data_IF_825096925102
#
_entry.id   IF_825096925102
#
_cell.length_a   1.000
_cell.length_b   1.000
_cell.length_c   1.000
_cell.angle_alpha   90.00
_cell.angle_beta   90.00
_cell.angle_gamma   90.00
#
_symmetry.space_group_name_H-M   'P 1'
#
loop_
_entity.id
_entity.type
_entity.pdbx_description
1 polymer ?
#
# COMPACT_ATOMS: atom_id res chain seq x y z
N UNK A 1 88.53 19.28 22.96
CA UNK A 1 87.62 17.97 23.92
C UNK A 1 86.22 17.38 23.48
N UNK A 2 86.15 16.77 22.86
CA UNK A 2 85.29 16.41 21.35
C UNK A 2 84.48 15.52 22.45
N UNK A 3 82.88 15.90 22.43
CA UNK A 3 82.04 15.04 22.99
C UNK A 3 81.38 14.43 21.68
N UNK A 4 81.39 13.00 21.72
CA UNK A 4 80.51 12.06 20.92
C UNK A 4 79.57 11.66 21.37
N UNK A 5 78.19 12.41 20.52
CA UNK A 5 76.98 12.11 20.60
C UNK A 5 76.74 10.64 19.75
N UNK A 6 76.55 10.10 20.78
CA UNK A 6 76.07 8.29 20.14
C UNK A 6 74.78 8.62 19.22
N UNK A 7 74.67 7.87 18.06
CA UNK A 7 74.20 7.86 17.45
C UNK A 7 73.08 6.87 17.07
N UNK A 8 72.87 6.25 18.50
CA UNK A 8 71.37 5.20 18.64
C UNK A 8 70.96 5.83 19.76
N UNK A 9 71.08 7.00 20.19
CA UNK A 9 70.15 7.43 21.04
C UNK A 9 69.53 8.85 20.51
N UNK A 10 69.79 9.61 19.22
CA UNK A 10 68.80 10.37 17.94
C UNK A 10 67.63 9.61 17.37
N UNK A 11 67.98 8.45 16.97
CA UNK A 11 66.96 7.50 16.41
C UNK A 11 65.51 7.09 17.29
N UNK A 12 65.93 6.96 18.61
CA UNK A 12 64.92 6.86 19.70
C UNK A 12 64.04 8.47 20.06
N UNK A 13 65.08 9.53 19.65
CA UNK A 13 63.85 10.98 20.18
C UNK A 13 63.25 11.52 19.06
N UNK A 14 63.68 10.66 17.85
CA UNK A 14 62.94 10.97 17.01
C UNK A 14 61.53 10.15 16.01
N UNK A 15 61.57 8.95 17.05
CA UNK A 15 60.57 7.88 16.89
C UNK A 15 59.23 8.66 18.04
N UNK A 16 59.68 8.87 18.99
CA UNK A 16 58.50 8.91 19.66
C UNK A 16 57.67 9.82 19.52
N UNK A 17 57.82 11.11 18.79
CA UNK A 17 56.75 12.07 18.45
C UNK A 17 55.62 11.28 16.94
N UNK A 18 56.36 10.54 16.57
CA UNK A 18 55.62 10.19 15.04
C UNK A 18 54.83 8.97 15.74
N UNK A 19 54.62 8.45 16.61
CA UNK A 19 53.92 7.17 17.50
C UNK A 19 52.62 8.18 18.55
N UNK A 20 52.98 9.49 18.83
CA UNK A 20 51.95 9.69 19.34
C UNK A 20 51.12 10.64 18.51
N UNK A 21 51.74 11.33 17.18
CA UNK A 21 50.82 11.81 16.09
C UNK A 21 49.58 10.38 15.52
N UNK A 22 50.19 9.64 15.72
CA UNK A 22 49.76 8.38 14.79
C UNK A 22 48.62 7.87 15.38
N UNK A 23 48.23 8.13 17.49
CA UNK A 23 47.22 8.04 18.28
C UNK A 23 46.81 9.10 18.16
N UNK A 24 46.50 9.89 17.37
CA UNK A 24 45.38 11.59 17.43
C UNK A 24 44.48 11.24 16.31
N UNK A 25 44.99 10.66 15.38
CA UNK A 25 44.53 10.70 14.52
C UNK A 25 43.08 9.35 14.18
N UNK A 26 42.84 8.30 15.52
CA UNK A 26 41.87 7.78 15.59
C UNK A 26 40.77 8.10 16.38
N UNK A 27 39.98 8.89 15.50
CA UNK A 27 38.93 9.75 16.07
C UNK A 27 37.64 8.09 15.50
N UNK A 28 37.79 7.59 17.22
CA UNK A 28 36.59 6.36 17.19
C UNK A 28 35.57 7.13 15.99
N UNK A 29 35.14 7.18 15.20
CA UNK A 29 33.94 6.69 14.45
C UNK A 29 33.55 5.42 14.70
N UNK A 30 33.10 5.10 15.88
CA UNK A 30 32.17 3.67 15.68
C UNK A 30 30.88 4.34 14.72
N UNK A 31 31.26 3.12 13.98
CA UNK A 31 30.07 3.03 12.52
C UNK A 31 29.22 3.41 13.18
N UNK A 32 28.48 4.61 13.19
CA UNK A 32 26.96 4.06 13.25
C UNK A 32 26.11 3.22 12.83
N UNK A 33 25.78 2.30 13.72
CA UNK A 33 25.29 1.04 13.49
C UNK A 33 24.01 1.41 12.71
N UNK A 34 23.96 0.94 11.28
CA UNK A 34 23.02 1.39 10.49
C UNK A 34 21.85 1.04 10.66
N UNK A 35 20.66 2.01 11.17
CA UNK A 35 19.41 1.38 11.99
C UNK A 35 19.10 0.36 11.34
N UNK A 36 18.88 -1.09 11.76
CA UNK A 36 18.19 -2.20 11.01
C UNK A 36 17.15 -1.56 10.68
N UNK A 37 16.84 -2.55 9.28
CA UNK A 37 15.38 -2.36 8.47
C UNK A 37 14.40 -2.90 9.69
N UNK A 38 13.30 -1.91 10.04
CA UNK A 38 12.13 -2.58 10.96
C UNK A 38 10.79 -2.78 10.57
N UNK A 39 10.33 -1.80 9.67
CA UNK A 39 8.86 -2.15 9.19
C UNK A 39 8.84 -0.94 7.58
N UNK A 40 7.42 -1.22 6.92
CA UNK A 40 7.54 -0.67 5.76
C UNK A 40 6.38 0.55 6.04
N UNK A 41 6.29 1.53 5.09
CA UNK A 41 5.04 2.37 5.52
C UNK A 41 4.80 3.04 3.83
N UNK A 42 3.72 3.25 3.40
CA UNK A 42 3.16 3.24 2.12
C UNK A 42 2.24 4.99 1.91
N UNK A 43 3.09 5.35 1.48
CA UNK A 43 1.76 7.31 1.17
C UNK A 43 1.79 6.91 -0.03
N UNK A 44 0.42 7.06 -0.32
CA UNK A 44 -0.62 6.71 -1.75
C UNK A 44 -1.83 8.09 -1.99
N UNK A 45 -1.02 8.67 -3.13
CA UNK A 45 -1.71 10.27 -3.29
C UNK A 45 -2.43 10.36 -4.86
N UNK A 46 -3.55 10.23 -4.73
CA UNK A 46 -4.50 10.60 -6.09
C UNK A 46 -4.25 12.04 -6.00
N UNK A 47 -3.34 13.09 -6.89
CA UNK A 47 -3.89 14.53 -6.62
C UNK A 47 -5.08 15.43 -7.17
N UNK A 48 -5.51 14.27 -8.23
CA UNK A 48 -6.50 15.03 -9.38
C UNK A 48 -8.11 14.87 -8.58
N UNK A 49 -8.76 15.98 -9.56
CA UNK A 49 -9.99 15.95 -9.09
C UNK A 49 -10.76 15.49 -10.40
N UNK A 50 -12.00 15.51 -10.49
CA UNK A 50 -13.26 15.44 -11.71
C UNK A 50 -12.98 14.48 -12.46
N UNK A 51 -14.50 13.73 -12.54
CA UNK A 51 -14.86 12.91 -13.31
C UNK A 51 -13.80 12.04 -14.42
N UNK A 52 -13.68 13.07 -15.77
CA UNK A 52 -12.14 12.78 -16.32
C UNK A 52 -11.10 12.13 -16.24
N UNK A 53 -10.36 12.19 -14.63
CA UNK A 53 -9.44 11.64 -14.17
C UNK A 53 -9.85 10.83 -13.21
N UNK A 54 -11.00 9.67 -13.24
CA UNK A 54 -11.07 8.38 -12.67
C UNK A 54 -9.95 7.68 -12.77
N UNK A 55 -9.22 7.55 -13.69
CA UNK A 55 -8.11 6.94 -13.75
C UNK A 55 -7.03 7.07 -12.74
N UNK A 56 -6.70 8.53 -12.28
CA UNK A 56 -6.07 8.51 -11.09
C UNK A 56 -6.04 8.21 -9.70
N UNK A 57 -7.55 8.06 -9.37
CA UNK A 57 -7.91 7.69 -8.19
C UNK A 57 -8.07 5.88 -8.43
N UNK A 58 -8.61 5.05 -9.50
CA UNK A 58 -8.20 3.85 -9.83
C UNK A 58 -6.71 3.48 -9.69
N UNK A 59 -5.82 3.98 -10.00
CA UNK A 59 -4.42 3.91 -9.60
C UNK A 59 -3.94 3.85 -8.24
N UNK A 60 -4.44 4.39 -7.70
CA UNK A 60 -3.81 4.84 -6.16
C UNK A 60 -4.38 3.65 -5.69
N UNK A 61 -6.04 3.11 -5.81
CA UNK A 61 -6.84 2.52 -4.85
C UNK A 61 -6.16 0.74 -5.65
N UNK A 62 -6.02 0.41 -6.84
CA UNK A 62 -4.90 -0.19 -6.97
C UNK A 62 -3.94 -0.72 -6.34
N UNK A 63 -2.71 0.44 -6.23
CA UNK A 63 -1.79 0.61 -5.38
C UNK A 63 -2.00 0.22 -4.22
N UNK A 64 -2.89 0.78 -3.35
CA UNK A 64 -3.56 0.75 -2.15
C UNK A 64 -3.48 -0.94 -1.79
N UNK A 65 -4.45 -1.63 -2.36
CA UNK A 65 -4.84 -3.50 -2.68
C UNK A 65 -3.48 -3.87 -2.64
N UNK A 66 -2.52 -3.63 -3.26
CA UNK A 66 -1.30 -4.37 -3.72
C UNK A 66 -0.49 -4.27 -2.45
N UNK A 67 -0.85 -3.36 -1.89
CA UNK A 67 0.44 -3.36 -0.12
C UNK A 67 -0.62 -3.56 0.67
N UNK A 68 -1.48 -3.83 0.57
CA UNK A 68 -2.52 -4.84 1.19
C UNK A 68 -2.44 -6.15 1.53
N UNK A 69 -2.27 -6.12 -0.01
CA UNK A 69 -2.09 -8.08 -0.28
C UNK A 69 -0.52 -8.51 -0.07
N UNK A 70 0.06 -7.65 -0.56
CA UNK A 70 1.52 -7.70 0.80
C UNK A 70 2.11 -7.62 2.01
N UNK A 71 0.88 -7.52 2.55
CA UNK A 71 0.58 -7.48 4.07
C UNK A 71 0.95 -6.07 4.69
N UNK A 72 1.16 -5.23 4.03
CA UNK A 72 1.37 -3.57 4.97
C UNK A 72 -0.03 -3.43 5.32
N UNK A 73 -0.37 -3.17 6.83
CA UNK A 73 -1.82 -2.85 7.64
C UNK A 73 -2.08 -1.83 7.05
N UNK A 74 -2.97 -1.53 7.41
CA UNK A 74 -4.14 0.06 7.30
C UNK A 74 -3.07 1.53 7.98
N UNK A 75 -2.91 0.68 9.55
CA UNK A 75 -2.06 1.95 10.12
C UNK A 75 -1.13 2.38 9.95
N UNK A 76 -0.13 1.64 8.54
CA UNK A 76 0.89 2.18 8.28
C UNK A 76 0.47 2.37 6.35
N UNK A 77 -0.04 2.95 6.14
CA UNK A 77 -1.21 3.08 4.77
C UNK A 77 -1.50 4.37 4.86
N UNK A 78 -0.74 5.78 4.81
CA UNK A 78 -2.03 7.25 3.98
C UNK A 78 -2.05 6.99 2.78
N UNK A 79 -3.69 7.18 2.82
CA UNK A 79 -3.92 7.24 1.70
C UNK A 79 -4.70 8.34 1.90
N UNK A 80 -4.69 9.34 0.59
CA UNK A 80 -5.20 10.64 0.18
C UNK A 80 -6.01 10.91 -1.05
N UNK A 81 -6.94 10.77 -1.37
CA UNK A 81 -7.55 10.59 -2.32
C UNK A 81 -8.10 12.03 -2.85
N UNK A 82 -8.24 13.21 -3.94
CA UNK A 82 -8.82 14.33 -4.33
C UNK A 82 -10.11 14.58 -4.46
N UNK A 83 -10.65 13.72 -5.03
CA UNK A 83 -12.13 13.20 -5.28
C UNK A 83 -12.86 12.19 -4.90
N UNK A 84 -14.48 11.89 -5.16
CA UNK A 84 -15.20 10.35 -4.59
C UNK A 84 -15.29 10.08 -5.50
N UNK A 85 -14.89 8.85 -7.06
CA UNK A 85 -15.76 8.62 -7.95
C UNK A 85 -16.34 7.33 -7.33
N UNK A 86 -16.35 7.02 -6.30
CA UNK A 86 -17.34 5.65 -5.99
C UNK A 86 -18.50 6.47 -5.39
N UNK A 87 -18.78 7.72 -5.11
CA UNK A 87 -20.10 8.48 -4.78
C UNK A 87 -20.33 9.57 -5.61
N UNK A 88 -19.67 9.41 -7.26
CA UNK A 88 -20.18 10.29 -8.23
C UNK A 88 -21.69 9.96 -8.75
N UNK A 89 -21.73 11.12 -9.09
CA UNK A 89 -23.08 11.10 -9.63
C UNK A 89 -23.42 10.80 -11.25
N UNK A 90 -22.31 10.30 -11.62
CA UNK A 90 -21.56 10.20 -13.62
C UNK A 90 -21.71 8.50 -13.23
N UNK A 91 -21.07 8.07 -11.82
CA UNK A 91 -20.30 7.24 -11.70
C UNK A 91 -21.66 5.72 -12.22
N UNK A 92 -22.39 4.45 -12.98
CA UNK A 92 -22.91 4.14 -13.66
C UNK A 92 -22.86 2.75 -12.44
N UNK A 93 -22.06 2.76 -11.49
CA UNK A 93 -21.69 1.92 -10.41
C UNK A 93 -21.69 2.16 -9.38
N UNK A 94 -22.49 2.91 -8.24
CA UNK A 94 -22.30 3.26 -6.76
C UNK A 94 -21.72 2.49 -5.94
N UNK A 95 -20.93 3.15 -5.11
CA UNK A 95 -19.76 2.99 -4.10
C UNK A 95 -18.37 1.54 -5.16
N UNK A 96 -18.46 1.77 -6.30
CA UNK A 96 -17.74 0.72 -6.82
C UNK A 96 -16.40 1.70 -7.49
N UNK A 97 -15.27 1.39 -7.68
CA UNK A 97 -14.30 1.74 -8.65
C UNK A 97 -13.89 0.60 -9.28
N UNK A 98 -13.44 0.96 -10.86
CA UNK A 98 -12.73 -0.56 -11.04
C UNK A 98 -12.08 0.23 -11.91
N UNK A 99 -10.16 -0.49 -12.60
CA UNK A 99 -9.53 -0.06 -13.33
C UNK A 99 -9.06 -0.81 -14.12
N UNK A 100 -10.40 -1.68 -15.28
CA UNK A 100 -10.53 -2.94 -15.71
C UNK A 100 -11.95 -2.68 -16.45
N UNK A 101 -12.14 -2.55 -17.55
CA UNK A 101 -13.57 -2.75 -18.16
C UNK A 101 -14.01 -3.88 -18.14
N UNK A 102 -13.61 -5.11 -17.49
CA UNK A 102 -14.13 -6.64 -17.24
C UNK A 102 -14.88 -6.58 -15.55
N UNK A 103 -14.85 -5.32 -14.99
CA UNK A 103 -15.28 -5.25 -13.77
C UNK A 103 -15.53 -5.61 -12.49
N UNK A 104 -14.04 -7.13 -12.92
CA UNK A 104 -14.09 -8.15 -11.78
C UNK A 104 -13.70 -7.73 -10.42
N UNK A 105 -13.44 -6.31 -10.32
CA UNK A 105 -12.49 -6.18 -8.78
C UNK A 105 -12.98 -4.76 -8.46
N UNK A 106 -13.87 -4.65 -7.69
CA UNK A 106 -14.34 -3.46 -7.09
C UNK A 106 -12.94 -3.14 -6.34
N UNK A 107 -12.22 -1.78 -6.77
CA UNK A 107 -11.34 -1.32 -5.93
C UNK A 107 -11.63 -0.39 -4.56
N UNK A 108 -12.83 0.02 -4.38
CA UNK A 108 -13.47 1.45 -3.36
C UNK A 108 -13.91 0.03 -1.88
N UNK A 109 -14.82 -0.81 -2.26
CA UNK A 109 -15.09 -1.87 -1.60
C UNK A 109 -15.26 -1.42 0.01
N UNK A 110 -15.33 -2.67 0.73
CA UNK A 110 -15.87 -2.13 2.02
C UNK A 110 -14.30 -2.05 3.48
N UNK A 111 -12.94 -2.07 2.73
CA UNK A 111 -11.49 -2.42 3.46
C UNK A 111 -10.97 -1.24 2.83
N UNK A 112 -11.60 0.27 2.24
CA UNK A 112 -10.74 1.03 1.90
C UNK A 112 -10.62 2.13 2.87
N UNK A 113 -9.46 2.63 3.74
CA UNK A 113 -9.21 3.62 4.58
C UNK A 113 -8.75 4.59 3.85
N UNK A 114 -9.78 5.50 3.87
CA UNK A 114 -9.38 7.28 3.22
C UNK A 114 -9.01 7.85 4.10
N UNK A 115 -7.74 8.44 4.19
CA UNK A 115 -7.24 9.42 5.67
C UNK A 115 -7.19 10.41 5.03
N UNK A 116 -7.35 11.04 4.28
CA UNK A 116 -7.24 12.43 3.34
C UNK A 116 -8.71 12.63 2.06
N UNK A 117 -9.35 13.39 2.74
CA UNK A 117 -10.85 13.18 1.22
C UNK A 117 -10.83 14.19 0.55
N UNK A 118 -10.94 14.44 -0.38
CA UNK A 118 -11.17 15.83 -0.80
C UNK A 118 -10.51 16.70 -1.18
N UNK A 119 -11.26 17.82 -0.26
CA UNK A 119 -10.58 19.14 0.44
C UNK A 119 -9.07 18.94 1.00
N UNK A 120 -9.05 17.79 1.34
CA UNK A 120 -8.10 17.76 3.13
C UNK A 120 -6.64 17.20 2.01
N UNK A 121 -6.83 16.68 0.55
CA UNK A 121 -5.73 16.29 -0.16
C UNK A 121 -4.93 17.82 -0.37
N UNK A 122 -4.45 18.13 0.17
CA UNK A 122 -3.87 19.87 -0.17
C UNK A 122 -2.35 19.61 -0.11
N UNK A 123 -1.51 20.46 -0.92
CA UNK A 123 -0.21 20.36 -0.90
C UNK A 123 0.18 20.91 0.74
N UNK A 124 0.00 21.27 1.13
CA UNK A 124 0.46 22.05 2.61
C UNK A 124 0.19 20.51 3.42
N UNK A 125 -1.14 19.59 3.57
CA UNK A 125 -1.30 18.60 4.29
C UNK A 125 -0.31 17.61 3.63
N UNK A 126 0.00 17.00 2.51
CA UNK A 126 0.73 16.30 2.24
C UNK A 126 2.08 16.44 2.38
N UNK A 127 2.81 17.86 2.49
CA UNK A 127 4.36 18.41 3.49
C UNK A 127 3.95 18.10 4.93
N UNK A 128 2.89 18.30 5.27
CA UNK A 128 2.76 18.04 6.79
C UNK A 128 3.21 16.23 7.00
N UNK A 129 2.14 15.80 6.25
CA UNK A 129 2.71 14.56 6.38
C UNK A 129 4.01 13.98 6.37
N UNK A 130 4.65 14.48 5.34
CA UNK A 130 5.65 13.75 5.24
C UNK A 130 6.89 14.34 6.22
N UNK A 131 6.91 15.19 6.71
CA UNK A 131 7.63 16.47 7.47
C UNK A 131 7.24 15.92 9.04
N UNK A 132 6.14 15.37 9.35
CA UNK A 132 5.45 15.07 10.74
C UNK A 132 5.06 16.46 11.41
N UNK A 133 5.19 17.37 10.72
CA UNK A 133 4.81 18.85 11.22
C UNK A 133 2.89 19.32 11.52
N UNK A 134 2.28 18.04 11.80
CA UNK A 134 0.91 18.38 12.56
C UNK A 134 0.61 19.25 13.66
N UNK A 135 -0.23 19.62 13.76
CA UNK A 135 -1.03 20.22 14.96
C UNK A 135 -1.20 19.15 15.88
N UNK A 136 -1.33 19.51 17.05
CA UNK A 136 -1.67 18.44 18.61
C UNK A 136 -2.90 17.64 18.43
N UNK A 137 -3.82 18.14 17.51
CA UNK A 137 -5.05 17.51 17.28
C UNK A 137 -5.38 16.86 15.90
N UNK A 138 -4.76 16.58 14.88
CA UNK A 138 -4.50 15.60 14.26
C UNK A 138 -4.24 14.40 14.31
N UNK A 139 -5.48 13.62 14.13
CA UNK A 139 -5.48 12.27 14.42
C UNK A 139 -4.50 11.29 14.22
N UNK A 140 -3.96 10.40 15.36
CA UNK A 140 -2.72 9.13 14.82
C UNK A 140 -2.80 8.64 13.85
N UNK A 141 -3.85 8.43 13.01
CA UNK A 141 -4.06 7.57 11.83
C UNK A 141 -3.78 8.05 10.67
N UNK A 142 -3.74 9.85 10.71
CA UNK A 142 -3.48 10.73 9.93
C UNK A 142 -2.19 11.27 9.71
N UNK A 143 -1.00 10.06 10.52
CA UNK A 143 -0.04 10.74 10.68
C UNK A 143 1.07 9.60 9.65
N UNK A 144 1.80 10.45 9.47
CA UNK A 144 3.13 9.35 9.07
C UNK A 144 4.38 9.27 10.20
N UNK A 145 3.75 8.21 10.93
CA UNK A 145 4.97 7.69 12.35
C UNK A 145 5.97 6.85 11.82
N UNK A 146 6.71 7.05 10.73
CA UNK A 146 8.28 6.18 10.47
C UNK A 146 9.25 7.10 11.78
N UNK A 147 10.24 6.11 11.12
CA UNK A 147 11.43 5.99 11.85
C UNK A 147 12.86 5.89 11.08
N UNK A 148 14.18 5.98 12.06
CA UNK A 148 15.28 5.63 11.10
C UNK A 148 15.09 4.03 10.92
N UNK A 149 14.66 3.11 10.68
CA UNK A 149 14.39 2.18 10.55
C UNK A 149 13.49 1.91 9.37
N UNK A 150 13.00 2.98 9.23
CA UNK A 150 11.44 2.59 8.02
C UNK A 150 12.08 2.86 7.13
N UNK A 151 11.33 1.78 6.06
CA UNK A 151 11.26 1.96 4.13
C UNK A 151 9.90 2.49 3.85
N UNK A 152 10.00 3.95 2.89
CA UNK A 152 8.51 4.18 2.86
C UNK A 152 8.96 3.87 1.21
N UNK A 153 7.26 3.73 0.68
CA UNK A 153 6.49 3.79 -0.13
C UNK A 153 5.96 4.99 -0.65
N UNK A 154 6.56 6.01 -1.50
CA UNK A 154 5.60 7.10 -1.25
C UNK A 154 5.32 7.11 -3.44
N UNK A 155 3.93 6.81 -3.22
CA UNK A 155 3.43 6.85 -4.55
C UNK A 155 2.51 8.19 -4.83
N UNK A 156 2.57 8.86 -5.98
CA UNK A 156 1.13 10.13 -6.73
C UNK A 156 1.37 9.74 -7.62
N UNK A 157 -0.11 10.31 -8.25
CA UNK A 157 -0.39 10.17 -9.77
C UNK A 157 -1.40 11.39 -9.78
N UNK A 158 -1.17 11.94 -11.04
CA UNK A 158 -2.35 13.22 -11.28
C UNK A 158 -1.60 13.88 -12.52
N UNK A 159 -1.80 15.32 -12.34
CA UNK A 159 -1.28 15.88 -13.90
C UNK A 159 0.05 16.52 -13.51
N UNK A 160 0.97 16.72 -14.28
CA UNK A 160 1.75 17.20 -13.95
C UNK A 160 2.73 18.13 -15.12
N UNK A 161 3.97 18.30 -15.10
CA UNK A 161 4.65 18.79 -15.86
C UNK A 161 6.08 19.05 -15.87
N UNK A 162 6.93 20.02 -16.29
CA UNK A 162 8.32 20.13 -15.94
C UNK A 162 8.67 21.15 -14.42
N UNK A 163 9.17 19.82 -13.75
CA UNK A 163 8.93 20.28 -12.27
C UNK A 163 7.84 20.45 -11.61
N UNK A 164 6.76 19.96 -11.85
CA UNK A 164 5.22 20.64 -11.16
C UNK A 164 4.93 19.02 -11.28
N UNK A 165 3.22 19.07 -10.32
CA UNK A 165 2.50 18.47 -9.65
C UNK A 165 2.11 18.90 -9.61
N UNK A 166 0.51 19.17 -10.55
CA UNK A 166 -0.81 19.37 -9.33
C UNK A 166 -1.67 19.13 -8.68
N UNK A 167 -2.41 19.26 -7.53
CA UNK A 167 -2.92 19.50 -6.28
C UNK A 167 -4.24 20.15 -6.89
N UNK A 168 -4.98 19.33 -6.60
CA UNK A 168 -6.90 19.71 -6.80
C UNK A 168 -7.16 20.56 -8.06
N UNK A 169 -6.52 20.72 -8.87
CA UNK A 169 -6.67 21.58 -10.47
C UNK A 169 -6.48 23.18 -10.34
N UNK A 170 -5.98 23.21 -8.95
CA UNK A 170 -5.27 24.65 -8.52
C UNK A 170 -4.37 24.84 -7.93
N UNK A 171 -3.46 23.77 -7.43
CA UNK A 171 -2.53 24.24 -6.41
C UNK A 171 -1.35 23.17 -7.63
N UNK A 172 0.05 23.81 -6.74
CA UNK A 172 1.41 22.70 -7.86
C UNK A 172 1.80 22.99 -6.88
N UNK A 173 2.57 21.76 -6.74
CA UNK A 173 3.59 20.98 -5.68
C UNK A 173 4.89 20.68 -6.56
N UNK A 174 5.72 21.80 -6.72
CA UNK A 174 7.35 22.07 -7.35
C UNK A 174 8.10 20.96 -6.59
N UNK A 175 8.85 20.61 -7.54
CA UNK A 175 9.99 19.56 -7.24
C UNK A 175 10.82 20.15 -6.32
N UNK A 176 11.13 21.36 -6.14
CA UNK A 176 11.59 22.32 -4.66
C UNK A 176 11.10 21.95 -3.70
N UNK A 177 10.16 21.70 -3.82
CA UNK A 177 8.97 21.73 -2.00
C UNK A 177 9.35 20.26 -1.84
N UNK A 178 9.25 19.34 -2.45
CA UNK A 178 9.21 18.01 -2.58
C UNK A 178 10.77 17.69 -1.85
N UNK A 179 11.97 18.44 -2.61
CA UNK A 179 12.82 18.09 -2.73
C UNK A 179 13.06 18.24 -0.91
N UNK A 180 12.83 19.74 -0.62
CA UNK A 180 12.78 20.17 0.71
C UNK A 180 12.15 19.26 1.69
N UNK A 181 11.07 18.86 1.40
CA UNK A 181 10.49 17.80 2.18
C UNK A 181 11.43 16.70 2.37
N UNK A 182 11.69 15.96 1.50
CA UNK A 182 12.37 14.79 1.94
C UNK A 182 14.01 15.05 2.10
N UNK A 183 14.20 16.08 2.39
CA UNK A 183 15.50 16.79 3.15
C UNK A 183 15.53 16.76 4.66
N UNK A 184 14.36 17.39 4.94
CA UNK A 184 13.75 17.20 6.39
C UNK A 184 13.41 16.65 6.85
N UNK A 185 12.97 15.56 5.85
CA UNK A 185 12.60 13.69 6.10
C UNK A 185 13.73 12.76 7.23
N UNK A 186 15.08 13.48 5.90
CA UNK A 186 16.35 13.05 6.50
C UNK A 186 16.72 13.26 7.71
N UNK A 187 16.92 14.58 7.57
CA UNK A 187 17.31 15.44 8.87
C UNK A 187 16.99 14.74 10.00
N UNK A 188 15.77 14.71 10.17
CA UNK A 188 14.63 14.21 11.18
C UNK A 188 14.57 12.73 11.23
N UNK A 189 15.45 11.82 10.83
CA UNK A 189 15.77 10.53 10.46
C UNK A 189 14.10 9.71 10.93
N UNK A 190 13.33 10.30 9.30
CA UNK A 190 12.08 9.69 9.50
C UNK A 190 12.00 8.26 8.22
N UNK A 191 13.34 8.32 8.03
CA UNK A 191 13.57 7.35 7.04
C UNK A 191 15.03 6.80 6.66
N UNK A 192 14.91 5.44 6.67
CA UNK A 192 15.96 4.70 6.40
C UNK A 192 16.37 4.58 5.00
N UNK A 193 15.09 3.57 4.08
CA UNK A 193 14.84 3.93 2.63
C UNK A 193 13.85 4.31 1.70
N UNK A 194 13.44 5.57 0.83
CA UNK A 194 12.48 6.08 0.72
C UNK A 194 12.71 6.14 -1.11
N UNK A 195 11.20 5.24 -1.36
CA UNK A 195 10.80 4.82 -2.86
C UNK A 195 9.93 5.90 -3.32
N UNK A 196 10.12 6.40 -3.83
CA UNK A 196 9.47 7.71 -5.23
C UNK A 196 8.99 7.36 -6.13
N UNK A 197 7.45 6.65 -6.19
CA UNK A 197 6.70 6.61 -7.72
C UNK A 197 6.28 7.36 -8.08
N UNK A 198 6.32 7.89 -9.39
CA UNK A 198 5.35 9.46 -9.56
C UNK A 198 4.79 8.99 -11.21
N UNK A 199 3.76 8.65 -11.25
CA UNK A 199 2.71 8.64 -12.35
C UNK A 199 2.11 9.52 -12.67
N UNK A 200 2.56 10.87 -13.93
CA UNK A 200 2.98 12.07 -14.53
C UNK A 200 3.46 12.34 -15.47
N UNK A 201 2.70 13.16 -16.47
CA UNK A 201 3.95 13.69 -17.27
C UNK A 201 5.02 14.15 -17.13
N UNK A 202 5.71 14.26 -17.33
CA UNK A 202 7.47 14.47 -17.38
C UNK A 202 7.93 14.22 -15.79
N UNK A 203 7.40 13.37 -15.66
CA UNK A 203 7.16 13.12 -13.75
C UNK A 203 9.13 12.93 -13.25
N UNK A 204 9.98 12.79 -14.28
CA UNK A 204 11.27 12.63 -14.15
C UNK A 204 11.83 13.72 -13.78
N UNK A 205 11.22 15.29 -13.98
CA UNK A 205 11.92 16.42 -13.31
C UNK A 205 11.67 16.52 -11.89
N UNK A 206 10.74 15.90 -11.14
CA UNK A 206 10.00 16.01 -9.45
C UNK A 206 11.07 15.81 -8.72
N UNK A 207 12.06 14.98 -9.27
CA UNK A 207 13.30 14.46 -8.41
C UNK A 207 14.53 14.99 -8.64
N UNK A 208 14.66 15.67 -9.73
CA UNK A 208 15.82 16.59 -10.30
C UNK A 208 16.29 17.30 -8.80
N UNK A 209 15.85 17.66 -7.84
CA UNK A 209 16.27 18.52 -6.69
C UNK A 209 16.72 17.54 -5.52
N UNK A 210 16.48 16.37 -6.06
CA UNK A 210 16.90 15.32 -4.59
C UNK A 210 18.41 15.50 -4.15
N UNK A 211 18.57 15.40 -3.11
CA UNK A 211 20.08 15.16 -2.56
C UNK A 211 20.32 14.80 -1.56
N UNK A 212 19.17 14.21 -0.50
CA UNK A 212 19.21 13.14 0.44
C UNK A 212 19.03 11.37 0.25
N UNK A 213 20.57 10.88 1.06
CA UNK A 213 20.73 9.67 0.84
C UNK A 213 19.66 8.82 1.39
N UNK A 214 19.67 7.29 0.68
CA UNK A 214 18.74 6.49 0.53
C UNK A 214 17.79 6.71 0.12
N UNK A 215 17.67 7.58 -1.06
CA UNK A 215 16.18 7.90 -2.07
C UNK A 215 16.59 7.30 -3.17
N UNK A 216 15.95 6.11 -3.62
CA UNK A 216 15.43 6.28 -4.68
C UNK A 216 14.15 6.31 -5.59
N UNK A 217 14.03 7.02 -6.85
CA UNK A 217 13.26 7.79 -7.38
C UNK A 217 12.67 6.75 -8.90
N UNK A 218 11.33 7.13 -9.10
CA UNK A 218 11.09 6.56 -10.31
C UNK A 218 9.73 7.41 -11.01
N UNK A 219 9.89 7.41 -12.22
CA UNK A 219 9.23 8.71 -12.87
C UNK A 219 8.57 7.48 -14.31
N UNK A 220 7.50 8.00 -14.39
CA UNK A 220 6.26 7.00 -16.04
C UNK A 220 6.76 7.51 -17.10
N UNK A 221 7.49 8.88 -16.73
CA UNK A 221 7.86 10.01 -18.42
C UNK A 221 8.89 10.62 -18.07
N UNK A 222 9.64 10.82 -18.92
CA UNK A 222 10.74 12.10 -19.45
C UNK A 222 10.66 13.48 -19.09
N UNK A 223 11.27 14.26 -19.22
CA UNK A 223 11.43 15.52 -19.73
C UNK A 223 10.73 15.63 -21.05
N UNK A 224 10.15 16.41 -21.64
CA UNK A 224 9.14 16.68 -22.76
C UNK A 224 8.64 15.43 -22.93
N UNK A 225 7.94 14.38 -22.54
CA UNK A 225 7.22 13.70 -22.92
C UNK A 225 6.12 13.45 -21.83
N UNK A 226 4.83 12.90 -22.29
CA UNK A 226 3.74 12.84 -21.54
C UNK A 226 3.57 11.51 -21.14
N UNK A 227 2.96 11.68 -19.44
CA UNK A 227 2.50 9.82 -19.45
C UNK A 227 0.58 9.49 -19.94
N UNK A 228 0.27 8.23 -20.51
CA UNK A 228 -1.15 8.44 -21.12
C UNK A 228 -1.85 7.26 -20.63
N UNK A 229 -2.91 7.08 -20.64
CA UNK A 229 -4.14 6.81 -19.72
C UNK A 229 -4.48 5.17 -20.63
N UNK A 230 -4.70 4.52 -20.06
CA UNK A 230 -5.05 2.56 -20.99
C UNK A 230 -6.26 2.42 -20.18
N UNK A 231 -7.32 1.51 -20.90
CA UNK A 231 -8.36 0.90 -20.84
C UNK A 231 -9.47 1.50 -20.66
N UNK A 232 -9.81 2.21 -22.06
CA UNK A 232 -10.87 3.18 -21.77
C UNK A 232 -12.33 2.32 -21.76
N UNK A 233 -12.64 2.79 -20.58
CA UNK A 233 -14.05 1.60 -20.23
C UNK A 233 -15.67 2.39 -20.70
N UNK A 234 -16.08 2.07 -21.78
CA UNK A 234 -17.74 2.27 -22.14
C UNK A 234 -18.86 2.96 -21.06
N UNK A 235 -18.54 2.01 -20.26
CA UNK A 235 -19.59 1.90 -19.14
C UNK A 235 -19.42 3.01 -18.33
N UNK A 236 -17.86 3.30 -17.64
CA UNK A 236 -18.02 4.34 -17.06
C UNK A 236 -17.32 5.96 -17.61
N UNK A 237 -17.32 5.50 -19.37
CA UNK A 237 -17.10 6.47 -19.93
C UNK A 237 -15.96 7.44 -20.53
N UNK A 238 -14.48 7.11 -19.53
CA UNK A 238 -13.86 7.52 -19.12
C UNK A 238 -12.49 6.22 -19.17
N UNK A 239 -10.97 6.75 -19.45
CA UNK A 239 -10.07 5.80 -18.92
C UNK A 239 -9.89 5.73 -17.47
N UNK A 240 -9.52 4.00 -17.19
CA UNK A 240 -9.78 3.74 -15.87
C UNK A 240 -8.63 3.68 -15.14
N UNK A 241 -7.63 3.43 -15.91
CA UNK A 241 -5.94 3.47 -15.12
C UNK A 241 -4.99 4.42 -16.32
N UNK A 242 -3.95 4.28 -15.31
CA UNK A 242 -2.37 4.64 -16.84
C UNK A 242 -1.93 3.60 -16.80
N UNK A 243 -1.24 3.84 -18.22
CA UNK A 243 -0.10 2.65 -18.58
C UNK A 243 0.96 2.37 -17.34
N UNK A 244 1.70 2.98 -17.01
CA UNK A 244 2.90 3.02 -15.82
C UNK A 244 2.33 2.22 -15.08
N UNK A 245 1.11 2.53 -14.65
CA UNK A 245 0.36 2.00 -12.92
C UNK A 245 -0.16 0.49 -13.28
N UNK A 246 -0.82 0.49 -14.60
CA UNK A 246 -1.18 -0.78 -15.13
C UNK A 246 -0.06 -1.82 -15.06
N UNK A 247 1.13 -1.25 -16.01
CA UNK A 247 2.29 -2.49 -15.91
C UNK A 247 3.15 -2.87 -14.75
N UNK A 248 2.88 -2.10 -13.49
CA UNK A 248 3.24 -1.59 -12.58
C UNK A 248 2.55 -3.01 -11.59
N UNK A 249 1.47 -3.03 -12.04
CA UNK A 249 0.07 -3.95 -11.20
C UNK A 249 0.11 -5.15 -11.95
N UNK A 250 0.50 -5.61 -13.49
CA UNK A 250 1.15 -6.40 -14.12
C UNK A 250 1.82 -7.31 -13.22
N UNK A 251 3.07 -6.66 -13.03
CA UNK A 251 4.16 -6.84 -12.78
C UNK A 251 4.08 -7.83 -11.01
N UNK A 252 3.43 -6.54 -10.20
CA UNK A 252 2.63 -7.25 -9.06
C UNK A 252 1.69 -8.48 -8.59
N UNK A 253 0.81 -8.33 -9.72
CA UNK A 253 -0.51 -9.56 -9.69
C UNK A 253 0.42 -11.13 -9.57
N UNK A 254 1.80 -11.54 -10.32
CA UNK A 254 2.21 -12.56 -10.43
C UNK A 254 2.93 -12.72 -9.13
N UNK A 255 3.10 -11.50 -8.09
CA UNK A 255 4.04 -11.84 -7.23
C UNK A 255 3.19 -12.34 -6.04
N UNK A 256 3.62 -12.96 -5.22
CA UNK A 256 2.81 -12.64 -3.58
C UNK A 256 4.49 -12.87 -2.37
N UNK A 257 3.69 -12.54 -1.36
CA UNK A 257 4.75 -12.58 -0.37
C UNK A 257 6.13 -12.71 0.08
N UNK A 258 6.05 -14.02 -0.60
CA UNK A 258 7.39 -14.43 0.06
C UNK A 258 8.18 -14.99 -1.17
N UNK A 259 7.67 -13.87 -2.72
CA UNK A 259 8.78 -13.92 -3.62
C UNK A 259 10.13 -12.98 -3.70
N UNK A 260 11.00 -13.06 -4.25
CA UNK A 260 12.43 -12.53 -4.04
C UNK A 260 12.50 -11.31 -5.42
N UNK A 261 11.29 -11.24 -5.79
CA UNK A 261 11.56 -10.26 -7.59
C UNK A 261 12.24 -8.95 -6.72
N UNK A 262 13.19 -8.73 -7.59
CA UNK A 262 13.91 -7.25 -7.27
C UNK A 262 13.53 -6.25 -7.34
N UNK A 263 13.83 -5.23 -7.12
CA UNK A 263 13.56 -3.95 -7.50
C UNK A 263 14.54 -3.34 -9.13
N UNK A 264 15.26 -4.21 -9.58
CA UNK A 264 15.69 -4.05 -10.82
C UNK A 264 14.79 -5.02 -11.95
N UNK A 265 14.09 -5.62 -11.53
CA UNK A 265 12.96 -7.33 -12.06
C UNK A 265 12.12 -5.98 -12.46
N UNK A 266 11.90 -5.20 -11.42
CA UNK A 266 10.24 -4.40 -11.27
C UNK A 266 10.54 -3.12 -12.67
N UNK A 267 11.81 -2.37 -12.58
CA UNK A 267 12.27 -1.50 -13.71
C UNK A 267 12.90 -1.78 -14.96
N UNK A 268 13.49 -2.77 -14.96
CA UNK A 268 13.38 -3.61 -16.19
C UNK A 268 12.04 -3.83 -17.23
N UNK A 269 11.45 -4.13 -16.39
CA UNK A 269 9.54 -4.55 -16.96
C UNK A 269 9.01 -3.82 -17.13
N UNK A 270 9.26 -2.56 -16.94
CA UNK A 270 8.61 -1.31 -18.29
C UNK A 270 9.15 -1.41 -19.35
N UNK A 271 8.03 -1.47 -20.64
CA UNK A 271 8.81 -1.19 -21.69
C UNK A 271 8.27 0.11 -22.11
N UNK A 272 8.95 0.74 -22.69
CA UNK A 272 8.65 2.39 -23.30
C UNK A 272 7.41 2.35 -24.82
N UNK A 273 8.14 0.83 -25.86
CA UNK A 273 6.24 1.07 -26.61
C UNK A 273 5.14 1.03 -26.05
N UNK A 274 5.00 -0.25 -24.84
CA UNK A 274 3.96 -0.29 -24.45
C UNK A 274 3.39 0.63 -23.05
N UNK A 275 3.90 1.60 -22.43
CA UNK A 275 4.06 2.78 -21.83
C UNK A 275 4.01 4.15 -23.08
N UNK A 276 4.13 3.95 -23.95
CA UNK A 276 4.13 5.03 -24.80
C UNK A 276 5.44 6.47 -24.28
N UNK A 277 5.83 6.38 -23.59
CA UNK A 277 6.61 6.83 -22.51
C UNK A 277 7.66 6.29 -22.09
N UNK A 278 8.62 7.31 -21.57
CA UNK A 278 10.08 6.53 -21.23
C UNK A 278 9.64 6.30 -20.17
N UNK A 279 9.67 5.30 -18.87
CA UNK A 279 9.64 5.33 -17.35
C UNK A 279 11.37 5.68 -16.78
N UNK A 280 11.50 6.47 -16.06
CA UNK A 280 13.13 7.16 -15.85
C UNK A 280 13.68 6.78 -14.13
N UNK A 281 14.05 6.26 -13.96
CA UNK A 281 14.39 6.02 -12.39
C UNK A 281 15.89 6.28 -12.05
N UNK A 282 16.26 7.34 -11.14
CA UNK A 282 16.79 7.89 -10.30
C UNK A 282 17.72 7.02 -9.29
N UNK A 283 19.06 6.77 -9.34
CA UNK A 283 19.53 5.94 -8.26
C UNK A 283 21.12 6.16 -7.83
N UNK A 284 21.15 8.05 -8.35
CA UNK A 284 22.97 8.03 -7.66
C UNK A 284 22.41 8.50 -5.97
N UNK A 285 21.26 8.42 -5.45
CA UNK A 285 21.37 8.84 -3.93
C UNK A 285 21.01 7.18 -3.20
N UNK A 286 21.01 6.01 -4.22
CA UNK A 286 20.62 4.90 -3.36
C UNK A 286 21.74 3.87 -3.59
N UNK A 287 22.83 3.74 -2.45
CA UNK A 287 23.44 2.91 -2.47
C UNK A 287 23.77 1.18 -2.56
N UNK A 288 22.70 0.80 -2.59
CA UNK A 288 22.54 -0.53 -2.38
C UNK A 288 22.10 -1.00 -4.08
N UNK A 289 22.41 -2.38 -4.80
CA UNK A 289 22.65 -2.55 -6.03
C UNK A 289 20.81 -3.55 -5.65
N UNK A 290 20.21 -2.54 -6.98
CA UNK A 290 19.23 -3.23 -7.28
C UNK A 290 18.60 -3.94 -7.46
N UNK A 291 19.60 -5.44 -7.78
CA UNK A 291 19.32 -6.17 -8.26
C UNK A 291 19.24 -7.47 -6.72
N UNK A 292 19.93 -6.83 -5.59
CA UNK A 292 19.60 -7.37 -4.30
C UNK A 292 18.90 -6.63 -3.23
N UNK A 293 17.78 -6.12 -4.31
CA UNK A 293 16.84 -5.43 -3.06
C UNK A 293 15.37 -5.65 -3.90
N UNK A 294 15.12 -6.96 -2.70
CA UNK A 294 13.24 -7.23 -3.29
C UNK A 294 12.64 -6.02 -2.84
N UNK A 295 11.42 -5.93 -3.89
CA UNK A 295 10.35 -5.49 -4.29
C UNK A 295 9.68 -5.36 -2.95
N UNK A 296 9.31 -6.70 -2.08
CA UNK A 296 8.99 -6.48 -1.02
C UNK A 296 9.95 -5.22 0.31
N UNK A 297 10.85 -5.25 0.20
CA UNK A 297 11.13 -4.10 0.48
C UNK A 297 10.51 -2.81 1.22
N UNK A 298 9.81 -2.21 0.04
CA UNK A 298 9.04 -0.91 0.11
C UNK A 298 7.36 -1.69 -0.43
N UNK A 299 6.98 -2.32 -0.68
CA UNK A 299 5.47 -2.79 -1.08
C UNK A 299 5.46 -4.37 -0.22
N UNK A 300 6.09 -4.91 0.75
CA UNK A 300 5.32 -6.00 1.26
C UNK A 300 5.58 -5.26 2.87
N UNK A 301 4.92 -6.29 3.71
CA UNK A 301 5.28 -6.50 5.64
C UNK A 301 6.61 -7.15 5.44
N UNK A 302 7.28 -6.23 6.77
CA UNK A 302 8.53 -6.95 7.43
C UNK A 302 7.85 -7.77 8.37
N UNK A 303 8.17 -9.36 8.01
CA UNK A 303 7.54 -10.36 9.04
C UNK A 303 8.68 -10.50 9.90
N UNK A 304 8.65 -10.08 11.35
CA UNK A 304 9.74 -10.33 12.11
C UNK A 304 9.48 -11.82 13.09
N UNK A 305 9.50 -12.76 12.70
CA UNK A 305 9.25 -14.00 13.07
C UNK A 305 10.21 -14.33 14.25
N UNK A 306 9.78 -14.36 15.41
CA UNK A 306 9.75 -14.48 16.89
C UNK A 306 9.79 -16.23 16.77
N UNK A 307 10.86 -16.57 16.90
CA UNK A 307 10.68 -18.39 17.46
C UNK A 307 10.36 -18.75 19.00
N UNK A 308 9.56 -18.81 19.14
CA UNK A 308 8.78 -19.52 20.23
C UNK A 308 9.91 -20.79 20.64
N UNK A 309 10.44 -21.70 21.22
CA UNK A 309 10.63 -22.75 21.64
C UNK A 309 9.78 -23.68 22.67
N UNK A 310 8.53 -23.00 23.13
CA UNK A 310 7.52 -23.20 23.68
C UNK A 310 6.33 -23.48 23.01
N UNK A 311 5.84 -24.85 22.85
CA UNK A 311 4.55 -25.23 22.30
C UNK A 311 3.56 -24.66 23.13
N UNK A 312 3.07 -23.65 22.60
CA UNK A 312 1.68 -23.20 23.80
C UNK A 312 1.26 -24.12 24.16
N UNK A 313 1.02 -24.23 26.00
CA UNK A 313 0.16 -24.91 26.86
C UNK A 313 -0.75 -24.46 26.82
N UNK A 314 -2.06 -25.01 25.92
CA UNK A 314 -3.50 -24.74 26.00
C UNK A 314 -3.91 -25.34 27.90
N UNK A 315 -4.55 -24.34 28.34
CA UNK A 315 -4.76 -24.11 29.81
C UNK A 315 -5.53 -24.92 30.22
N UNK A 316 -5.21 -26.10 30.33
CA UNK A 316 -6.19 -27.78 30.78
C UNK A 316 -7.20 -27.13 31.50
N UNK A 317 -8.68 -27.14 31.54
CA UNK A 317 -9.67 -26.38 32.81
C UNK A 317 -9.05 -27.68 33.79
N UNK A 318 -8.31 -27.64 34.84
CA UNK A 318 -8.60 -28.29 36.19
C UNK A 318 -9.82 -28.31 37.17
N UNK A 319 -10.70 -29.55 37.04
CA UNK A 319 -11.85 -29.33 38.10
C UNK A 319 -11.21 -28.89 39.39
N UNK A 320 -12.17 -27.76 39.66
CA UNK A 320 -11.87 -27.24 41.32
C UNK A 320 -12.88 -28.19 42.01
N UNK A 321 -12.32 -29.56 42.81
CA UNK A 321 -12.96 -29.81 44.02
C UNK A 321 -12.71 -28.91 45.14
N UNK A 322 -14.21 -28.69 45.85
CA UNK A 322 -14.51 -27.55 46.91
C UNK A 322 -13.30 -27.82 48.24
N UNK A 323 -12.72 -26.82 48.52
CA UNK A 323 -12.28 -26.63 49.76
C UNK A 323 -12.95 -24.86 50.52
N UNK A 324 -13.60 -25.67 51.79
CA UNK A 324 -13.93 -24.15 51.94
C UNK A 324 -12.62 -23.56 53.14
N UNK A 325 -12.65 -22.35 53.29
CA UNK A 325 -11.54 -22.33 54.04
C UNK A 325 -12.45 -20.56 54.45
N UNK A 326 -13.32 -20.68 56.01
CA UNK A 326 -13.56 -19.22 56.41
C UNK A 326 -12.38 -18.37 56.57
N UNK A 327 -13.01 -17.10 56.30
CA UNK A 327 -12.28 -15.89 56.89
C UNK A 327 -12.64 -14.57 56.96
N UNK A 328 -12.59 -13.84 58.00
CA UNK A 328 -13.38 -12.67 58.66
C UNK A 328 -13.03 -11.40 57.66
N UNK A 329 -13.60 -11.00 57.51
CA UNK A 329 -14.00 -9.16 57.14
C UNK A 329 -13.00 -7.96 57.49
N UNK A 330 -12.17 -7.50 56.92
CA UNK A 330 -11.74 -6.11 56.83
C UNK A 330 -10.83 -5.70 55.45
N UNK A 331 -11.33 -4.26 55.43
CA UNK A 331 -10.71 -3.40 54.36
C UNK A 331 -10.41 -3.82 52.71
N UNK A 332 -11.44 -3.52 51.64
CA UNK A 332 -11.11 -2.08 51.38
C UNK A 332 -12.38 -2.57 49.96
N UNK A 333 -12.59 -1.37 49.08
CA UNK A 333 -13.41 -0.45 48.70
C UNK A 333 -13.40 -0.71 47.34
N UNK A 334 -14.59 -1.71 46.51
CA UNK A 334 -15.47 -1.79 45.42
C UNK A 334 -14.55 -1.34 43.81
N UNK A 335 -13.97 -2.33 43.30
CA UNK A 335 -14.80 -2.75 42.22
C UNK A 335 -15.92 -3.38 42.28
N UNK A 336 -17.12 -3.00 41.28
CA UNK A 336 -17.75 -4.06 40.38
C UNK A 336 -18.28 -3.26 38.61
N UNK A 337 -17.45 -4.50 37.70
CA UNK A 337 -18.47 -4.42 36.28
C UNK A 337 -19.52 -5.34 36.57
N UNK A 338 -20.42 -5.50 35.46
CA UNK A 338 -20.62 -6.46 34.58
C UNK A 338 -21.73 -5.53 33.78
N UNK A 339 -21.41 -6.30 32.27
CA UNK A 339 -22.27 -6.45 31.26
C UNK A 339 -22.92 -7.34 31.60
N UNK A 340 -24.28 -7.45 31.25
CA UNK A 340 -25.38 -8.52 30.98
C UNK A 340 -25.81 -8.34 29.79
N UNK A 341 -25.37 -9.72 28.97
CA UNK A 341 -26.05 -10.03 27.93
C UNK A 341 -27.31 -10.50 27.58
N UNK A 342 -28.27 -9.52 26.95
CA UNK A 342 -29.66 -9.98 27.24
C UNK A 342 -29.84 -10.92 25.70
N UNK A 343 -30.02 -12.44 25.84
CA UNK A 343 -30.94 -13.26 25.20
C UNK A 343 -32.36 -12.83 25.00
N UNK A 344 -32.74 -12.47 24.05
CA UNK A 344 -34.67 -12.28 24.03
C UNK A 344 -34.84 -14.01 23.46
N UNK A 345 -35.93 -14.45 24.09
CA UNK A 345 -36.63 -15.63 23.57
C UNK A 345 -37.73 -15.06 22.56
N UNK A 346 -37.99 -16.20 21.11
CA UNK A 346 -38.95 -16.41 20.89
C UNK A 346 -40.38 -16.14 21.61
N UNK A 347 -40.95 -15.47 21.16
CA UNK A 347 -42.52 -15.50 21.89
C UNK A 347 -43.72 -14.46 21.31
N UNK A 348 -44.18 -14.95 19.91
CA UNK A 348 -45.68 -14.30 19.54
C UNK A 348 -46.19 -13.13 20.33
N UNK A 349 -46.66 -11.95 19.98
CA UNK A 349 -48.13 -11.72 19.53
C UNK A 349 -48.25 -10.27 18.78
N UNK A 350 -48.99 -10.29 18.17
CA UNK A 350 -50.11 -9.37 16.60
C UNK A 350 -50.39 -8.44 17.42
N UNK A 351 -50.40 -7.27 17.06
CA UNK A 351 -51.79 -6.65 17.07
C UNK A 351 -51.48 -5.19 15.87
N UNK A 352 -52.42 -5.01 14.83
CA UNK A 352 -52.74 -4.33 13.76
C UNK A 352 -52.68 -2.69 13.76
N UNK A 353 -52.38 -2.20 12.99
CA UNK A 353 -52.18 -0.97 12.50
C UNK A 353 -52.11 -0.86 11.29
N UNK A 354 -53.40 -0.56 10.62
CA UNK A 354 -53.78 -0.46 9.01
C UNK A 354 -52.71 0.89 7.93
N UNK A 355 -52.45 0.51 6.80
CA UNK A 355 -52.44 1.54 5.72
C UNK A 355 -53.50 1.76 4.71
N UNK A 356 -54.77 2.97 4.84
CA UNK A 356 -55.25 3.57 3.63
C UNK A 356 -54.46 4.84 3.27
N UNK A 357 -54.52 4.74 2.05
CA UNK A 357 -54.85 5.26 0.86
C UNK A 357 -54.06 5.82 -0.01
N UNK A 358 -54.01 5.20 -1.21
CA UNK A 358 -54.05 5.51 -2.42
C UNK A 358 -53.82 4.34 -3.34
N UNK A 359 -55.14 4.12 -4.11
CA UNK A 359 -55.02 2.97 -5.53
C UNK A 359 -54.92 4.31 -6.58
N UNK A 360 -54.35 3.20 -7.75
CA UNK A 360 -53.61 3.78 -9.28
C UNK A 360 -53.36 2.63 -9.95
N UNK A 361 -54.01 1.69 -10.01
CA UNK A 361 -54.09 0.42 -11.06
C UNK A 361 -52.49 0.24 -12.67
N UNK A 362 -52.29 -0.25 -12.12
CA UNK A 362 -52.20 -2.08 -12.52
C UNK A 362 -52.06 -2.04 -13.92
N UNK A 363 -50.92 -3.44 -14.01
CA UNK A 363 -50.38 -3.72 -15.28
C UNK A 363 -49.20 -4.99 -14.92
N UNK A 364 -49.63 -5.96 -14.79
CA UNK A 364 -49.16 -7.79 -14.95
C UNK A 364 -48.14 -7.86 -15.92
N UNK A 365 -46.81 -8.25 -15.36
CA UNK A 365 -46.65 -9.45 -16.37
C UNK A 365 -46.02 -10.56 -15.70
N UNK A 366 -46.95 -11.78 -15.33
CA UNK A 366 -46.15 -13.02 -14.79
C UNK A 366 -45.35 -13.31 -15.15
N UNK A 367 -43.91 -13.55 -14.61
CA UNK A 367 -42.10 -14.39 -15.52
C UNK A 367 -42.17 -15.54 -14.44
N UNK A 368 -41.90 -16.59 -15.24
CA UNK A 368 -42.36 -18.33 -14.52
C UNK A 368 -40.58 -18.37 -13.83
N UNK A 369 -39.77 -17.45 -13.33
CA UNK A 369 -38.35 -17.66 -13.21
C UNK A 369 -37.91 -17.39 -11.88
N UNK A 370 -38.85 -17.59 -10.72
CA UNK A 370 -38.58 -17.79 -9.35
C UNK A 370 -38.08 -19.33 -8.80
N UNK A 371 -39.11 -20.17 -9.41
CA UNK A 371 -39.00 -21.75 -9.09
C UNK A 371 -37.33 -22.23 -9.60
N UNK A 372 -36.76 -21.44 -10.50
CA UNK A 372 -35.50 -22.40 -11.38
C UNK A 372 -34.41 -21.63 -10.63
N UNK A 373 -34.33 -21.03 -9.83
CA UNK A 373 -33.32 -20.32 -9.28
C UNK A 373 -32.81 -21.33 -7.87
N UNK A 374 -34.18 -21.70 -7.04
CA UNK A 374 -33.95 -22.28 -6.16
C UNK A 374 -33.09 -23.76 -6.25
N UNK A 375 -33.68 -24.35 -7.34
CA UNK A 375 -32.38 -25.78 -7.40
C UNK A 375 -31.14 -25.49 -7.87
N UNK A 376 -30.82 -24.48 -8.39
CA UNK A 376 -28.89 -24.27 -8.80
C UNK A 376 -28.18 -23.71 -7.67
N UNK A 377 -28.58 -23.65 -6.71
CA UNK A 377 -27.74 -22.82 -5.35
C UNK A 377 -27.33 -24.47 -4.27
N UNK A 378 -27.99 -25.90 -5.23
CA UNK A 378 -27.83 -26.93 -4.08
C UNK A 378 -26.75 -28.21 -5.06
N UNK A 379 -26.08 -27.91 -5.58
CA UNK A 379 -25.16 -28.70 -6.24
C UNK A 379 -23.96 -27.83 -7.22
N UNK A 380 -23.02 -27.76 -6.08
CA UNK A 380 -21.54 -27.57 -6.11
C UNK A 380 -20.60 -28.78 -6.12
N UNK A 381 -20.34 -29.16 -7.23
CA UNK A 381 -19.38 -30.40 -7.04
C UNK A 381 -18.72 -30.57 -8.44
N UNK A 382 -17.57 -29.92 -8.27
CA UNK A 382 -16.97 -29.37 -9.81
C UNK A 382 -16.53 -30.57 -10.63
N UNK A 383 -15.91 -31.31 -9.74
CA UNK A 383 -15.82 -32.86 -10.34
C UNK A 383 -16.37 -33.41 -11.24
N UNK A 384 -17.63 -33.45 -10.79
CA UNK A 384 -18.81 -34.04 -11.57
C UNK A 384 -19.29 -33.33 -12.82
N UNK A 385 -19.20 -32.34 -12.71
CA UNK A 385 -19.52 -31.29 -14.08
C UNK A 385 -18.29 -31.73 -15.52
N UNK A 386 -16.86 -31.77 -15.17
CA UNK A 386 -15.81 -32.18 -16.07
C UNK A 386 -16.11 -33.79 -16.74
N UNK A 387 -16.39 -34.52 -15.70
CA UNK A 387 -16.38 -35.97 -15.94
C UNK A 387 -17.46 -36.49 -16.76
N UNK A 388 -19.00 -35.55 -16.79
CA UNK A 388 -20.24 -35.63 -17.68
C UNK A 388 -19.78 -34.91 -18.93
N UNK A 389 -19.06 -33.85 -18.76
CA UNK A 389 -18.52 -33.58 -19.93
C UNK A 389 -17.94 -34.25 -20.93
N UNK A 390 -16.94 -34.74 -20.45
CA UNK A 390 -15.70 -35.72 -21.01
C UNK A 390 -16.55 -36.71 -21.60
N UNK A 391 -17.30 -37.30 -21.35
CA UNK A 391 -17.99 -38.32 -21.14
C UNK A 391 -19.14 -38.23 -22.54
N UNK A 392 -19.50 -36.74 -22.76
CA UNK A 392 -20.79 -36.37 -23.42
C UNK A 392 -20.22 -35.96 -24.99
N UNK A 393 -18.36 -35.57 -24.78
CA UNK A 393 -17.92 -35.69 -26.02
C UNK A 393 -17.73 -37.07 -26.92
N UNK A 394 -17.66 -38.01 -26.51
CA UNK A 394 -17.02 -39.16 -27.15
C UNK A 394 -18.43 -39.44 -28.05
N UNK A 395 -19.68 -39.63 -27.59
CA UNK A 395 -20.85 -40.02 -28.86
C UNK A 395 -20.74 -38.48 -29.80
N UNK A 396 -20.67 -37.18 -29.68
CA UNK A 396 -20.71 -36.28 -30.47
C UNK A 396 -19.28 -36.68 -31.69
N UNK A 397 -18.10 -36.77 -31.06
CA UNK A 397 -16.85 -37.29 -32.44
C UNK A 397 -17.57 -38.51 -32.97
N UNK A 398 -18.38 -39.81 -32.45
CA UNK A 398 -18.87 -40.73 -33.11
C UNK A 398 -19.49 -40.35 -34.25
N UNK A 399 -20.27 -39.52 -34.28
CA UNK A 399 -21.57 -38.70 -34.71
C UNK A 399 -20.79 -38.11 -35.88
N UNK A 400 -19.71 -37.48 -35.44
CA UNK A 400 -19.17 -36.52 -36.43
C UNK A 400 -18.92 -37.37 -37.66
N UNK A 401 -17.69 -38.21 -37.36
CA UNK A 401 -16.89 -38.94 -38.19
C UNK A 401 -17.56 -40.20 -38.80
N UNK A 402 -19.23 -40.55 -38.69
CA UNK A 402 -20.03 -41.17 -39.54
C UNK A 402 -20.67 -40.33 -40.10
N UNK A 403 -20.89 -38.92 -40.15
CA UNK A 403 -21.26 -37.99 -41.20
C UNK A 403 -20.18 -37.62 -42.16
N UNK A 404 -18.94 -38.13 -42.28
CA UNK A 404 -18.05 -37.24 -43.28
C UNK A 404 -17.31 -38.67 -44.03
N UNK A 405 -18.46 -39.90 -44.03
CA UNK A 405 -17.97 -40.61 -44.90
C UNK A 405 -19.12 -41.22 -46.08
#
# INVERSE_FOLDING_TARGET
METFINPKSLFHLLLLPCLLLYSSIAYNSSPVEAAMHTNNWAVLVCTSRFWFNYRHMANTLSLYRTVKRLGIPDERIILMLADDMACNTRNKYPAQVFNNENHRLNLYGDNVEVDYRGYEVTVENFLRVLTGRHETAVPRSKRLLSDEGSHILLYMTGHGGDEFLKFQDSEELQSHDLADAVKQMKEKHRFKELLIMVDTCQAATLFNQFQSPGVLAIGSSMKGENSYSHHLDSDVGVSVVDRFTYYTLAFFERLNIYDNASLSSLFSSYNPSLLMSTAYYRKDLYKRRLEEVPVTNFFGSVMETIHTDAAYKALSRRNSGRFEDEMSLDQSVHHIERRMLIKVNDGDEIHDINPELLQGEEGACKCPWSTFRNKFQKAENVDSLVNYGLVAMIPLLVISTWLVQ
#
